data_IF_097620866302
#
_entry.id   IF_097620866302
#
_cell.length_a   1.000
_cell.length_b   1.000
_cell.length_c   1.000
_cell.angle_alpha   90.00
_cell.angle_beta   90.00
_cell.angle_gamma   90.00
#
_symmetry.space_group_name_H-M   'P 1'
#
loop_
_entity.id
_entity.type
_entity.pdbx_description
1 polymer ?
#
# COMPACT_ATOMS: atom_id res chain seq x y z
N UNK A 1 -21.91 -0.92 -17.18
CA UNK A 1 -22.20 -0.06 -18.53
C UNK A 1 -22.91 1.52 -18.36
N UNK A 2 -21.87 2.33 -18.80
CA UNK A 2 -22.30 3.31 -18.49
C UNK A 2 -23.49 4.13 -19.15
N UNK A 3 -24.65 4.38 -18.49
CA UNK A 3 -25.69 5.35 -18.30
C UNK A 3 -25.67 6.30 -19.53
N UNK A 4 -26.68 6.55 -20.16
CA UNK A 4 -26.70 7.52 -21.43
C UNK A 4 -26.09 8.86 -20.39
N UNK A 5 -25.01 9.76 -21.23
CA UNK A 5 -24.85 10.65 -20.36
C UNK A 5 -26.03 11.67 -20.95
N UNK A 6 -25.77 12.33 -19.73
CA UNK A 6 -26.72 13.65 -19.98
C UNK A 6 -26.90 14.66 -20.88
N UNK A 7 -27.55 15.48 -22.08
CA UNK A 7 -27.09 16.19 -22.65
C UNK A 7 -27.15 17.24 -21.66
N UNK A 8 -25.48 17.76 -22.27
CA UNK A 8 -24.91 18.94 -21.33
C UNK A 8 -25.94 20.02 -21.84
N UNK A 9 -26.06 20.68 -20.54
CA UNK A 9 -27.26 21.87 -20.55
C UNK A 9 -26.25 23.22 -21.04
N UNK A 10 -25.96 23.94 -21.54
CA UNK A 10 -25.16 25.13 -22.21
C UNK A 10 -25.64 26.01 -21.21
N UNK A 11 -25.04 26.56 -19.77
CA UNK A 11 -25.56 27.50 -19.16
C UNK A 11 -25.51 28.86 -19.90
N UNK A 12 -27.13 29.46 -19.81
CA UNK A 12 -27.42 30.87 -19.95
C UNK A 12 -27.43 31.88 -19.41
N UNK A 13 -26.35 31.57 -18.04
CA UNK A 13 -26.29 32.74 -16.92
C UNK A 13 -24.85 31.81 -16.69
N UNK A 14 -23.97 32.94 -15.69
CA UNK A 14 -23.38 32.64 -15.12
C UNK A 14 -23.59 31.43 -13.65
N UNK A 15 -22.62 30.44 -13.96
CA UNK A 15 -22.74 29.63 -12.69
C UNK A 15 -22.31 29.90 -11.68
N UNK A 16 -23.38 30.03 -10.49
CA UNK A 16 -22.55 30.24 -9.09
C UNK A 16 -21.40 29.25 -8.64
N UNK A 17 -20.40 30.03 -8.07
CA UNK A 17 -19.24 29.15 -7.63
C UNK A 17 -19.32 28.06 -6.98
N UNK A 18 -20.30 27.51 -6.47
CA UNK A 18 -20.94 26.31 -5.61
C UNK A 18 -21.28 24.92 -6.53
N UNK A 19 -21.52 25.50 -8.03
CA UNK A 19 -22.05 24.45 -8.92
C UNK A 19 -20.67 23.41 -9.54
N UNK A 20 -19.45 23.85 -9.00
CA UNK A 20 -18.25 22.98 -8.66
C UNK A 20 -18.30 22.57 -8.06
N UNK A 21 -18.46 21.99 -6.84
CA UNK A 21 -18.63 21.64 -6.04
C UNK A 21 -20.07 20.24 -5.68
N UNK A 22 -20.58 20.18 -7.03
CA UNK A 22 -21.73 19.50 -7.15
C UNK A 22 -21.41 18.88 -8.52
N UNK A 23 -21.68 17.36 -7.96
CA UNK A 23 -21.50 16.25 -9.12
C UNK A 23 -22.67 16.22 -10.15
N UNK A 24 -23.00 16.77 -11.01
CA UNK A 24 -24.38 16.52 -12.10
C UNK A 24 -23.87 16.14 -13.05
N UNK A 25 -24.41 14.73 -12.86
CA UNK A 25 -24.40 13.60 -13.57
C UNK A 25 -25.61 13.28 -14.72
N UNK A 26 -26.83 14.21 -14.90
CA UNK A 26 -28.14 14.51 -15.27
C UNK A 26 -29.10 14.08 -14.67
N UNK A 27 -28.89 13.57 -13.46
CA UNK A 27 -29.81 12.51 -12.43
C UNK A 27 -30.37 13.86 -12.14
N UNK A 28 -31.84 13.88 -11.36
CA UNK A 28 -32.55 14.63 -10.43
C UNK A 28 -31.85 14.87 -8.95
N UNK A 29 -31.10 14.25 -8.89
CA UNK A 29 -30.40 13.55 -7.64
C UNK A 29 -28.84 13.93 -7.60
N UNK A 30 -28.37 15.59 -7.56
CA UNK A 30 -26.98 15.76 -7.77
C UNK A 30 -26.11 15.28 -6.44
N UNK A 31 -25.11 15.33 -6.45
CA UNK A 31 -24.39 14.67 -5.41
C UNK A 31 -23.15 15.42 -4.83
N UNK A 32 -22.36 15.57 -4.02
CA UNK A 32 -21.56 16.31 -3.23
C UNK A 32 -20.25 15.72 -3.96
N UNK A 33 -19.90 16.70 -5.26
CA UNK A 33 -18.33 16.56 -5.68
C UNK A 33 -16.93 15.93 -5.18
N UNK A 34 -17.19 16.08 -3.65
CA UNK A 34 -16.68 15.77 -2.41
C UNK A 34 -17.34 14.49 -2.01
N UNK A 35 -16.69 13.03 -2.39
CA UNK A 35 -17.60 11.91 -1.86
C UNK A 35 -17.03 12.02 -0.19
N UNK A 36 -18.21 11.91 0.59
CA UNK A 36 -17.72 11.98 2.30
C UNK A 36 -16.86 10.72 2.79
N UNK A 37 -15.46 11.76 2.60
CA UNK A 37 -14.69 10.53 2.95
C UNK A 37 -14.79 10.66 4.11
N UNK A 38 -14.90 8.79 4.96
CA UNK A 38 -15.19 8.46 5.96
C UNK A 38 -13.69 9.54 6.73
N UNK A 39 -14.88 10.01 8.33
CA UNK A 39 -14.06 10.42 8.68
C UNK A 39 -12.39 10.32 8.79
N UNK A 40 -11.77 10.86 8.48
CA UNK A 40 -10.32 10.99 7.99
C UNK A 40 -9.53 10.65 8.87
N UNK A 41 -8.80 9.45 9.11
CA UNK A 41 -7.90 9.19 9.75
C UNK A 41 -6.89 10.07 9.98
N UNK A 42 -6.85 10.67 11.12
CA UNK A 42 -6.07 11.89 11.51
C UNK A 42 -5.00 11.57 11.59
N UNK A 43 -3.59 12.66 10.93
CA UNK A 43 -2.92 12.40 10.73
C UNK A 43 -1.64 11.96 11.38
N UNK A 44 -2.22 12.05 13.02
CA UNK A 44 -1.28 11.56 13.76
C UNK A 44 -1.96 9.98 14.33
N UNK A 45 -3.11 9.65 14.07
CA UNK A 45 -3.74 8.34 13.72
C UNK A 45 -3.15 7.58 12.51
N UNK A 46 -2.83 8.09 11.73
CA UNK A 46 -2.14 7.27 10.03
C UNK A 46 -0.62 6.73 10.85
N UNK A 47 -0.08 7.82 11.25
CA UNK A 47 1.08 7.54 11.84
C UNK A 47 1.28 6.66 12.43
N UNK A 48 0.29 6.71 13.63
CA UNK A 48 0.29 5.46 14.82
C UNK A 48 0.18 4.43 14.13
N UNK A 49 -0.84 3.96 13.30
CA UNK A 49 -1.05 3.00 12.48
C UNK A 49 0.15 2.68 11.83
N UNK A 50 0.72 3.17 10.98
CA UNK A 50 1.98 3.05 10.33
C UNK A 50 3.34 2.55 11.10
N UNK A 51 3.27 3.38 12.27
CA UNK A 51 4.31 2.80 13.06
C UNK A 51 4.41 1.56 13.99
N UNK A 52 3.20 1.74 14.33
CA UNK A 52 2.27 -0.09 15.38
C UNK A 52 2.56 -1.07 14.21
N UNK A 53 1.91 -1.04 12.86
CA UNK A 53 1.94 -2.03 12.27
C UNK A 53 3.91 -1.95 11.64
N UNK A 54 4.67 -1.61 11.50
CA UNK A 54 5.88 -1.46 11.48
C UNK A 54 6.36 -2.16 12.00
N UNK A 55 6.35 -1.72 13.61
CA UNK A 55 6.88 -2.20 14.81
C UNK A 55 6.41 -3.67 15.21
N UNK A 56 5.21 -4.31 14.66
CA UNK A 56 4.46 -5.13 14.91
C UNK A 56 5.72 -6.42 13.76
N UNK A 57 5.72 -5.78 12.48
CA UNK A 57 6.50 -7.17 11.54
C UNK A 57 8.04 -6.94 12.56
N UNK A 58 8.77 -5.93 12.36
CA UNK A 58 9.99 -5.55 12.95
C UNK A 58 10.29 -6.53 14.27
N UNK A 59 9.12 -6.45 15.34
CA UNK A 59 9.41 -7.77 16.55
C UNK A 59 9.00 -9.01 16.24
N UNK A 60 8.46 -9.44 15.43
CA UNK A 60 8.13 -10.54 15.17
C UNK A 60 8.88 -11.18 14.29
N UNK A 61 9.98 -10.53 13.12
CA UNK A 61 11.03 -10.96 12.73
C UNK A 61 12.32 -11.38 13.73
N UNK A 62 12.81 -9.98 14.71
CA UNK A 62 13.28 -10.47 15.30
C UNK A 62 13.11 -11.69 16.34
N UNK A 63 11.78 -11.69 16.73
CA UNK A 63 11.64 -13.23 17.85
C UNK A 63 11.86 -14.03 16.86
N UNK A 64 11.49 -14.45 15.64
CA UNK A 64 12.01 -15.96 14.79
C UNK A 64 13.75 -15.69 14.98
N UNK A 65 14.50 -14.87 14.27
CA UNK A 65 15.36 -15.08 14.54
C UNK A 65 16.41 -15.44 16.21
N UNK A 66 15.84 -14.86 16.96
CA UNK A 66 16.14 -15.17 18.43
C UNK A 66 15.97 -16.69 18.36
N UNK A 67 14.52 -17.26 17.82
CA UNK A 67 14.29 -18.43 17.93
C UNK A 67 14.69 -19.70 17.04
N UNK A 68 15.69 -18.92 15.98
CA UNK A 68 16.46 -19.61 14.59
C UNK A 68 17.56 -19.95 15.54
N UNK A 69 17.71 -20.92 16.27
CA UNK A 69 19.00 -21.60 17.08
C UNK A 69 19.68 -22.62 15.92
N UNK A 70 21.27 -22.71 15.61
CA UNK A 70 22.19 -23.10 15.21
C UNK A 70 21.87 -25.20 15.80
N UNK A 71 21.22 -24.89 16.97
CA UNK A 71 21.04 -26.45 17.74
C UNK A 71 19.36 -27.03 17.15
N UNK A 72 18.71 -26.46 16.62
CA UNK A 72 17.57 -26.97 16.03
C UNK A 72 17.30 -27.06 14.16
N UNK A 73 18.86 -27.15 14.38
CA UNK A 73 18.84 -27.59 12.30
C UNK A 73 19.82 -29.19 12.74
N UNK A 74 18.98 -30.23 12.09
CA UNK A 74 19.47 -31.24 12.21
C UNK A 74 20.30 -31.94 11.49
N UNK A 75 20.48 -30.80 9.90
CA UNK A 75 21.92 -31.31 9.37
C UNK A 75 23.15 -30.11 9.43
N UNK A 76 23.98 -30.40 8.88
CA UNK A 76 25.02 -29.52 8.76
C UNK A 76 24.79 -28.92 7.61
N UNK A 77 25.85 -27.59 7.14
CA UNK A 77 25.94 -26.61 6.07
C UNK A 77 26.48 -27.46 5.14
N UNK A 78 25.87 -27.75 3.74
CA UNK A 78 26.14 -28.28 2.76
C UNK A 78 27.95 -28.21 2.19
N UNK A 79 28.71 -29.07 2.96
CA UNK A 79 29.99 -28.44 1.71
C UNK A 79 30.58 -28.71 0.45
N UNK A 80 30.93 -28.02 -0.55
CA UNK A 80 31.37 -27.93 -1.46
C UNK A 80 32.73 -28.88 -1.90
N UNK A 81 33.16 -29.66 -2.97
CA UNK A 81 34.33 -30.18 -3.64
C UNK A 81 35.46 -28.77 -3.32
N UNK A 82 36.66 -29.00 -3.92
CA UNK A 82 37.41 -27.54 -4.15
C UNK A 82 37.32 -26.74 -3.56
N UNK A 83 37.32 -27.12 -2.45
CA UNK A 83 37.56 -25.52 -1.56
C UNK A 83 36.78 -24.69 -1.92
N UNK A 84 34.83 -25.48 -1.03
CA UNK A 84 34.07 -24.92 -1.92
C UNK A 84 33.61 -23.76 -3.13
N UNK A 85 34.12 -24.63 -4.08
CA UNK A 85 34.30 -24.43 -5.35
C UNK A 85 34.38 -22.90 -5.97
N UNK A 86 35.68 -23.01 -5.16
CA UNK A 86 36.32 -21.36 -5.13
C UNK A 86 36.47 -20.70 -6.37
N UNK A 87 37.13 -21.40 -6.80
CA UNK A 87 38.15 -21.25 -8.48
C UNK A 87 36.73 -21.01 -9.11
N UNK A 88 35.71 -21.86 -9.42
CA UNK A 88 34.19 -22.05 -9.72
C UNK A 88 33.72 -20.86 -9.86
N UNK A 89 33.22 -19.99 -8.20
CA UNK A 89 32.94 -19.05 -7.65
C UNK A 89 33.76 -18.05 -8.32
N UNK A 90 35.31 -17.89 -9.17
CA UNK A 90 35.90 -16.61 -9.54
C UNK A 90 36.38 -16.35 -8.33
N UNK A 91 36.93 -17.14 -7.60
CA UNK A 91 38.05 -16.99 -6.52
C UNK A 91 39.97 -17.32 -7.37
N UNK A 92 41.32 -16.32 -6.74
CA UNK A 92 42.21 -16.32 -7.79
C UNK A 92 42.85 -18.33 -7.34
N UNK A 93 43.56 -18.44 -8.69
CA UNK A 93 43.55 -20.40 -8.97
C UNK A 93 44.93 -20.57 -7.64
#
# INVERSE_FOLDING_TARGET
MGLPVGKHIVPNKPLPVNDELIWDNGTPFPEPCIDRIAETVGKYEALAWMCGGLSFFASLGLLAVWNDKASKIPFTPRVYPYDNLRVELGGEP
#
